data_IF_079555256955
#
_entry.id   IF_079555256955
#
_cell.length_a   1.000
_cell.length_b   1.000
_cell.length_c   1.000
_cell.angle_alpha   90.00
_cell.angle_beta   90.00
_cell.angle_gamma   90.00
#
_symmetry.space_group_name_H-M   'P 1'
#
loop_
_entity.id
_entity.type
_entity.pdbx_description
1 polymer ?
#
# COMPACT_ATOMS: atom_id res chain seq x y z
N UNK A 1 11.06 8.91 -63.97
CA UNK A 1 10.83 10.13 -63.35
C UNK A 1 10.47 9.70 -62.34
N UNK A 2 10.93 9.40 -60.69
CA UNK A 2 11.35 8.80 -59.37
C UNK A 2 11.42 9.65 -58.17
N UNK A 3 10.13 10.64 -57.83
CA UNK A 3 10.11 11.22 -56.79
C UNK A 3 10.12 10.94 -55.40
N UNK A 4 11.23 10.49 -54.69
CA UNK A 4 11.44 9.77 -53.25
C UNK A 4 10.57 10.12 -52.45
N UNK A 5 9.94 9.93 -51.56
CA UNK A 5 9.30 10.15 -50.86
C UNK A 5 10.00 10.45 -49.59
N UNK A 6 10.51 11.81 -49.03
CA UNK A 6 11.33 11.90 -47.65
C UNK A 6 10.24 11.81 -47.14
N UNK A 7 9.38 11.03 -46.09
CA UNK A 7 9.46 10.78 -45.02
C UNK A 7 9.99 11.33 -43.78
N UNK A 8 9.17 12.77 -42.86
CA UNK A 8 10.18 13.48 -42.44
C UNK A 8 10.77 13.01 -41.12
N UNK A 9 11.52 12.69 -40.69
CA UNK A 9 12.81 13.16 -39.53
C UNK A 9 11.99 13.37 -38.17
N UNK A 10 11.05 14.44 -38.39
CA UNK A 10 9.58 14.46 -37.35
C UNK A 10 9.20 13.28 -37.02
N UNK A 11 9.16 11.83 -37.59
CA UNK A 11 7.95 10.88 -37.53
C UNK A 11 8.95 9.77 -36.46
N UNK A 12 10.51 10.20 -36.46
CA UNK A 12 11.28 9.52 -35.16
C UNK A 12 11.36 10.02 -34.33
N UNK A 13 11.21 11.36 -34.37
CA UNK A 13 11.97 12.08 -33.36
C UNK A 13 10.76 12.64 -32.29
N UNK A 14 9.39 12.55 -32.98
CA UNK A 14 7.97 12.89 -32.00
C UNK A 14 8.09 12.00 -30.68
N UNK A 15 8.04 10.73 -30.86
CA UNK A 15 8.17 9.23 -29.81
C UNK A 15 8.95 9.99 -28.84
N UNK A 16 10.03 10.49 -29.30
CA UNK A 16 11.01 10.75 -27.98
C UNK A 16 10.89 12.06 -27.59
N UNK A 17 10.07 13.29 -28.10
CA UNK A 17 9.56 14.38 -27.45
C UNK A 17 8.44 13.73 -26.93
N UNK A 18 7.58 13.27 -27.33
CA UNK A 18 6.26 13.01 -26.14
C UNK A 18 7.17 12.48 -25.26
N UNK A 19 7.74 11.56 -25.08
CA UNK A 19 8.50 10.91 -23.93
C UNK A 19 9.42 11.44 -23.25
N UNK A 20 9.91 12.54 -23.46
CA UNK A 20 10.64 13.37 -22.67
C UNK A 20 10.16 13.41 -21.20
N UNK A 21 8.73 14.13 -20.90
CA UNK A 21 8.50 14.98 -19.72
C UNK A 21 7.96 13.43 -18.94
N UNK A 22 7.64 12.39 -19.17
CA UNK A 22 7.22 11.26 -18.57
C UNK A 22 9.17 10.86 -18.22
N UNK A 23 10.05 11.09 -18.72
CA UNK A 23 11.72 10.46 -18.71
C UNK A 23 12.42 11.37 -17.53
N UNK A 24 11.52 12.41 -17.60
CA UNK A 24 12.52 13.46 -16.74
C UNK A 24 11.53 13.33 -15.15
N UNK A 25 10.20 12.81 -15.29
CA UNK A 25 9.58 12.70 -14.04
C UNK A 25 10.49 11.45 -13.26
N UNK A 26 10.45 10.23 -14.25
CA UNK A 26 11.43 9.15 -13.71
C UNK A 26 12.69 9.40 -13.31
N UNK A 27 13.41 10.51 -14.09
CA UNK A 27 14.89 11.32 -13.47
C UNK A 27 14.27 11.54 -12.16
N UNK A 28 13.85 12.47 -12.48
CA UNK A 28 13.43 13.04 -10.42
C UNK A 28 12.79 12.14 -9.37
N UNK A 29 12.30 11.00 -9.74
CA UNK A 29 12.04 9.67 -9.00
C UNK A 29 13.48 8.99 -8.56
N UNK A 30 14.33 9.11 -9.60
CA UNK A 30 15.62 8.71 -9.27
C UNK A 30 16.46 9.19 -8.04
N UNK A 31 16.41 10.97 -8.23
CA UNK A 31 16.85 11.08 -6.97
C UNK A 31 16.92 10.98 -5.58
N UNK A 32 15.89 10.93 -4.90
CA UNK A 32 15.76 10.73 -3.18
C UNK A 32 15.68 9.20 -3.37
N UNK A 33 15.49 8.23 -4.25
CA UNK A 33 16.06 6.85 -4.17
C UNK A 33 17.77 6.64 -3.79
N UNK A 34 17.91 7.21 -4.97
CA UNK A 34 19.83 7.40 -4.85
C UNK A 34 20.48 7.91 -3.35
N UNK A 35 19.47 9.31 -3.13
CA UNK A 35 19.62 9.72 -1.14
C UNK A 35 19.68 8.69 -0.75
N UNK A 36 18.37 8.02 -0.68
CA UNK A 36 17.99 7.09 0.62
C UNK A 36 19.00 6.29 0.49
N UNK A 37 19.83 5.46 -0.90
CA UNK A 37 20.72 4.33 -1.08
C UNK A 37 21.59 4.83 -0.11
N UNK A 38 22.58 6.09 -0.64
CA UNK A 38 23.55 6.63 0.17
C UNK A 38 23.33 6.90 1.89
N UNK A 39 22.12 7.09 2.31
CA UNK A 39 21.78 7.50 3.35
C UNK A 39 21.81 5.99 4.23
N UNK A 40 21.20 4.71 3.19
CA UNK A 40 21.31 3.40 4.12
C UNK A 40 22.87 3.37 4.42
N UNK A 41 23.58 3.96 3.70
CA UNK A 41 25.55 3.02 3.93
C UNK A 41 25.67 4.28 5.09
N UNK A 42 24.97 5.25 5.17
CA UNK A 42 25.87 6.01 6.46
C UNK A 42 24.87 6.30 7.82
N UNK A 43 25.85 6.22 9.09
CA UNK A 43 25.08 6.53 10.61
C UNK A 43 24.33 8.21 10.50
N UNK A 44 23.14 7.70 9.75
CA UNK A 44 22.49 8.51 9.99
C UNK A 44 21.17 9.14 10.87
N UNK A 45 21.31 10.26 12.03
CA UNK A 45 20.55 10.21 13.29
C UNK A 45 20.56 11.87 12.76
N UNK A 46 18.62 11.81 12.55
CA UNK A 46 18.32 13.31 12.74
C UNK A 46 18.68 14.18 13.87
N UNK A 47 18.75 13.22 15.45
CA UNK A 47 18.66 14.06 16.27
C UNK A 47 20.05 14.31 16.68
N UNK A 48 21.12 14.09 16.64
CA UNK A 48 22.60 13.38 16.87
C UNK A 48 23.41 14.10 15.14
N UNK A 49 23.25 15.02 14.69
CA UNK A 49 24.11 15.11 13.42
C UNK A 49 25.88 15.18 13.12
N UNK A 50 25.96 15.40 14.21
CA UNK A 50 28.05 15.83 14.97
C UNK A 50 28.07 14.23 14.59
N UNK A 51 27.41 13.16 15.15
CA UNK A 51 27.98 11.80 14.81
C UNK A 51 27.79 11.01 13.76
N UNK A 52 27.18 11.88 12.28
CA UNK A 52 27.46 11.34 11.10
C UNK A 52 28.80 10.64 10.42
N UNK A 53 28.33 9.34 10.25
CA UNK A 53 29.73 8.49 9.53
C UNK A 53 29.84 7.66 8.42
N UNK A 54 30.41 7.25 7.26
CA UNK A 54 29.68 6.74 6.39
C UNK A 54 30.24 4.82 7.22
N UNK A 55 29.07 4.15 7.54
CA UNK A 55 29.16 2.95 8.04
C UNK A 55 28.84 1.63 6.87
N UNK A 56 29.00 2.05 6.19
CA UNK A 56 29.11 0.56 4.89
C UNK A 56 27.07 -0.18 4.65
N UNK A 57 27.64 -1.45 5.11
CA UNK A 57 26.88 -2.18 5.50
C UNK A 57 26.70 -2.58 7.01
N UNK A 58 27.31 -2.16 7.65
CA UNK A 58 26.68 -2.08 9.63
C UNK A 58 24.94 -1.99 9.81
N UNK A 59 23.85 -1.41 9.32
CA UNK A 59 22.88 -0.85 9.30
C UNK A 59 22.28 -2.46 9.09
N UNK A 60 22.68 -2.67 8.32
CA UNK A 60 22.09 -4.09 7.73
C UNK A 60 22.71 -5.31 8.22
N UNK A 61 23.36 -5.40 8.76
CA UNK A 61 23.97 -6.56 9.68
C UNK A 61 23.36 -6.27 10.96
N UNK A 62 22.97 -5.18 11.81
CA UNK A 62 22.63 -4.93 12.32
C UNK A 62 21.38 -5.37 12.94
N UNK A 63 20.26 -5.00 11.31
CA UNK A 63 19.06 -5.48 11.23
C UNK A 63 18.82 -6.88 11.10
N UNK A 64 19.89 -7.60 10.38
CA UNK A 64 19.81 -8.99 10.35
C UNK A 64 19.74 -10.02 11.45
N UNK A 65 20.67 -9.04 12.11
CA UNK A 65 20.61 -9.87 13.48
C UNK A 65 19.17 -9.10 14.91
N UNK A 66 18.63 -8.76 14.68
CA UNK A 66 17.71 -8.42 15.35
C UNK A 66 16.51 -8.93 15.26
N UNK A 67 15.74 -10.13 16.22
CA UNK A 67 14.80 -10.48 16.19
C UNK A 67 13.70 -10.02 16.08
N UNK A 68 13.47 -8.51 16.47
CA UNK A 68 12.32 -7.81 16.25
C UNK A 68 12.10 -7.37 14.67
N UNK A 69 13.16 -7.57 13.94
CA UNK A 69 12.89 -7.37 12.56
C UNK A 69 12.75 -8.02 11.48
N UNK A 70 12.71 -9.13 11.81
CA UNK A 70 12.31 -10.52 11.78
C UNK A 70 10.77 -10.73 12.54
N UNK A 71 10.44 -10.79 13.60
CA UNK A 71 9.56 -10.30 13.75
C UNK A 71 8.41 -9.69 13.26
N UNK A 72 8.79 -8.37 12.78
CA UNK A 72 8.27 -7.39 11.84
C UNK A 72 7.88 -8.16 10.58
N UNK A 73 9.01 -8.65 9.83
CA UNK A 73 8.85 -9.38 8.43
C UNK A 73 7.70 -10.01 8.42
N UNK A 74 7.59 -11.19 9.57
CA UNK A 74 6.83 -12.11 9.76
C UNK A 74 5.12 -11.43 9.93
N UNK A 75 5.32 -10.99 10.70
CA UNK A 75 3.67 -10.25 10.58
C UNK A 75 3.49 -9.41 9.60
N UNK A 76 4.19 -8.85 8.71
CA UNK A 76 3.60 -7.96 7.62
C UNK A 76 3.22 -9.14 6.66
N UNK A 77 4.08 -10.44 6.75
CA UNK A 77 3.96 -11.00 5.31
C UNK A 77 2.60 -11.91 5.57
N UNK A 78 2.54 -12.11 6.78
CA UNK A 78 1.34 -12.93 6.92
C UNK A 78 0.28 -12.03 6.77
N UNK A 79 0.25 -10.72 7.55
CA UNK A 79 -0.72 -10.03 7.39
C UNK A 79 -0.76 -9.86 5.74
N UNK A 80 0.05 -9.52 4.77
CA UNK A 80 -0.16 -9.56 3.16
C UNK A 80 -1.01 -10.39 2.78
N UNK A 81 -0.29 -11.70 2.83
CA UNK A 81 -0.55 -12.81 2.27
C UNK A 81 -2.28 -13.48 3.03
N UNK A 82 -2.59 -13.66 4.16
CA UNK A 82 -4.26 -13.49 4.47
C UNK A 82 -5.43 -12.37 3.94
N UNK A 83 -4.72 -11.36 4.07
CA UNK A 83 -5.45 -10.06 3.46
C UNK A 83 -5.86 -9.94 2.28
N UNK A 84 -4.45 -10.41 1.16
CA UNK A 84 -4.54 -10.39 -0.05
C UNK A 84 -5.25 -11.91 -0.60
N UNK A 85 -5.35 -13.00 0.11
CA UNK A 85 -5.79 -14.29 -0.17
C UNK A 85 -7.45 -14.13 -0.26
N UNK A 86 -7.88 -13.45 0.95
CA UNK A 86 -9.26 -13.52 1.39
C UNK A 86 -10.11 -12.35 0.76
N UNK A 87 -9.58 -11.14 0.63
CA UNK A 87 -9.65 -10.30 -1.04
C UNK A 87 -10.02 -10.61 -2.21
N UNK A 88 -9.31 -11.73 -2.60
CA UNK A 88 -9.19 -12.27 -4.12
C UNK A 88 -10.04 -13.32 -3.87
N UNK A 89 -10.16 -14.03 -3.22
CA UNK A 89 -11.47 -15.04 -2.92
C UNK A 89 -12.81 -14.62 -2.60
N UNK A 90 -12.73 -13.75 -1.81
CA UNK A 90 -14.28 -12.63 -1.94
C UNK A 90 -14.53 -11.74 -3.05
N UNK A 91 -13.34 -10.68 -3.63
CA UNK A 91 -14.02 -10.45 -4.65
C UNK A 91 -14.21 -11.22 -6.20
N UNK A 92 -13.38 -12.47 -6.27
CA UNK A 92 -13.75 -13.08 -7.18
C UNK A 92 -14.64 -13.53 -7.07
N UNK A 93 -15.61 -14.65 -5.80
CA UNK A 93 -16.52 -14.59 -5.59
C UNK A 93 -18.06 -13.77 -5.94
N UNK A 94 -17.77 -12.23 -5.58
CA UNK A 94 -18.71 -11.19 -6.01
C UNK A 94 -18.44 -11.06 -7.51
N UNK A 95 -17.56 -11.23 -7.73
CA UNK A 95 -17.50 -10.65 -9.27
C UNK A 95 -18.50 -11.84 -10.20
N UNK A 96 -18.10 -12.91 -9.77
CA UNK A 96 -18.72 -14.38 -10.38
C UNK A 96 -20.41 -13.88 -10.08
N UNK A 97 -20.53 -13.43 -9.05
CA UNK A 97 -22.28 -13.81 -8.72
C UNK A 97 -22.79 -12.13 -9.32
N UNK A 98 -22.13 -11.08 -9.63
CA UNK A 98 -22.52 -10.02 -10.18
C UNK A 98 -22.27 -10.28 -11.99
N UNK A 99 -21.84 -11.20 -12.70
CA UNK A 99 -21.15 -11.29 -13.79
C UNK A 99 -22.48 -11.01 -14.77
N UNK A 100 -23.76 -11.45 -14.43
CA UNK A 100 -25.00 -11.40 -15.25
C UNK A 100 -25.33 -9.92 -15.29
N UNK A 101 -25.49 -9.33 -16.38
CA UNK A 101 -26.05 -7.81 -16.61
C UNK A 101 -27.39 -8.26 -16.68
N UNK A 102 -27.99 -7.51 -14.96
CA UNK A 102 -29.35 -7.46 -14.70
C UNK A 102 -28.97 -5.74 -14.07
N UNK A 103 -30.13 -4.81 -13.58
CA UNK A 103 -30.28 -3.76 -12.99
C UNK A 103 -29.90 -4.32 -11.97
N UNK A 104 -30.43 -5.11 -10.93
CA UNK A 104 -29.41 -5.33 -9.35
C UNK A 104 -28.38 -5.50 -9.54
N UNK A 105 -27.69 -6.07 -10.51
CA UNK A 105 -26.26 -6.41 -10.37
C UNK A 105 -25.35 -4.90 -10.71
N UNK A 106 -26.14 -4.23 -11.31
CA UNK A 106 -25.16 -2.93 -11.75
C UNK A 106 -25.39 -2.15 -10.31
N UNK A 107 -26.49 -1.72 -9.59
CA UNK A 107 -27.06 -1.29 -8.26
C UNK A 107 -25.73 -1.75 -7.49
N UNK A 108 -25.50 -3.18 -7.58
CA UNK A 108 -24.91 -3.71 -6.22
C UNK A 108 -22.91 -3.40 -6.48
N UNK A 109 -22.79 -3.80 -8.02
CA UNK A 109 -21.62 -3.31 -8.30
C UNK A 109 -21.44 -1.49 -8.23
N UNK A 110 -22.10 -0.99 -7.90
CA UNK A 110 -22.10 0.64 -8.24
C UNK A 110 -21.63 0.72 -6.40
N UNK A 111 -22.70 -0.05 -5.80
CA UNK A 111 -22.63 0.13 -4.06
C UNK A 111 -21.09 -0.13 -3.70
N UNK A 112 -20.67 -1.38 -4.28
CA UNK A 112 -19.52 -2.07 -3.81
C UNK A 112 -18.33 -1.36 -4.23
N UNK A 113 -18.40 -0.04 -5.15
CA UNK A 113 -17.15 0.60 -5.61
C UNK A 113 -17.15 1.99 -4.69
N UNK A 114 -18.62 1.99 -4.01
CA UNK A 114 -17.97 3.73 -2.72
C UNK A 114 -17.60 3.48 -1.73
N UNK A 115 -16.96 2.44 -1.11
CA UNK A 115 -15.63 2.13 -0.09
C UNK A 115 -14.72 2.69 -1.01
N UNK A 116 -14.43 2.82 -2.06
CA UNK A 116 -13.30 2.87 -2.78
C UNK A 116 -12.40 4.44 -2.81
N UNK A 117 -13.74 5.16 -2.78
CA UNK A 117 -13.94 5.79 -3.26
C UNK A 117 -13.67 7.24 -1.53
N UNK A 118 -13.84 6.26 -0.77
CA UNK A 118 -13.36 6.48 0.61
C UNK A 118 -12.41 7.01 1.10
N UNK A 119 -11.92 8.23 1.70
CA UNK A 119 -10.28 8.17 1.95
C UNK A 119 -9.65 7.33 3.19
N UNK A 120 -8.52 6.91 2.85
CA UNK A 120 -7.82 5.68 4.23
C UNK A 120 -8.09 5.91 5.61
N UNK A 121 -8.03 7.58 5.37
CA UNK A 121 -7.89 7.68 6.78
C UNK A 121 -9.43 7.75 7.13
N UNK A 122 -9.90 7.95 6.77
CA UNK A 122 -11.71 8.30 7.25
C UNK A 122 -12.40 6.34 7.44
N UNK A 123 -12.11 5.73 6.64
CA UNK A 123 -11.94 4.39 6.72
C UNK A 123 -11.61 4.27 8.23
N UNK A 124 -10.15 4.34 8.17
CA UNK A 124 -9.30 4.24 9.61
C UNK A 124 -10.28 4.43 11.08
N UNK A 125 -10.45 5.87 10.94
CA UNK A 125 -11.27 6.66 11.98
C UNK A 125 -12.49 5.65 12.23
N UNK A 126 -12.94 5.62 11.23
CA UNK A 126 -14.25 4.50 11.45
C UNK A 126 -14.80 3.56 11.90
N UNK A 127 -13.25 2.63 11.66
CA UNK A 127 -13.38 1.21 12.23
C UNK A 127 -12.83 1.51 13.57
N UNK A 128 -12.17 2.55 14.08
CA UNK A 128 -11.74 2.83 15.30
C UNK A 128 -13.30 2.73 16.30
N UNK A 129 -14.04 4.09 15.55
CA UNK A 129 -14.80 4.23 16.24
C UNK A 129 -16.30 2.75 16.68
N UNK A 130 -16.02 2.66 15.65
CA UNK A 130 -16.97 1.00 15.33
C UNK A 130 -16.30 -0.03 16.41
N UNK A 131 -15.00 0.02 16.88
CA UNK A 131 -14.40 -1.29 17.72
C UNK A 131 -14.11 -0.22 18.93
N UNK A 132 -14.70 1.01 19.31
CA UNK A 132 -14.68 1.29 20.79
C UNK A 132 -15.56 0.61 21.41
N UNK A 133 -15.06 0.54 22.77
CA UNK A 133 -15.58 -1.06 23.89
C UNK A 133 -16.85 -0.08 24.58
N UNK A 134 -16.84 1.38 24.46
CA UNK A 134 -17.99 1.97 25.09
C UNK A 134 -19.19 2.36 24.53
N UNK A 135 -19.13 2.66 23.02
CA UNK A 135 -20.06 3.03 22.08
C UNK A 135 -19.93 2.19 20.45
N UNK A 136 -18.96 1.39 20.68
CA UNK A 136 -19.39 0.93 18.98
C UNK A 136 -19.91 0.07 18.98
N UNK A 137 -20.64 -0.15 17.64
CA UNK A 137 -21.57 -1.03 17.11
C UNK A 137 -20.71 -2.34 17.10
N UNK A 138 -19.71 -2.72 16.58
CA UNK A 138 -18.89 -4.02 16.56
C UNK A 138 -18.91 -4.73 17.65
N UNK A 139 -18.40 -3.51 19.05
CA UNK A 139 -18.22 -4.46 20.28
C UNK A 139 -19.65 -4.44 20.87
N UNK A 140 -20.45 -3.61 20.52
CA UNK A 140 -22.08 -4.32 21.15
C UNK A 140 -22.22 -5.74 20.52
N UNK A 141 -22.04 -5.83 19.01
CA UNK A 141 -22.30 -7.03 18.03
C UNK A 141 -21.58 -7.85 19.14
N UNK A 142 -20.60 -7.61 19.69
CA UNK A 142 -19.72 -9.09 19.94
C UNK A 142 -19.72 -9.31 21.66
N UNK A 143 -20.02 -8.28 22.11
CA UNK A 143 -20.77 -8.19 23.63
C UNK A 143 -21.92 -9.32 23.65
N UNK A 144 -23.15 -9.26 22.35
CA UNK A 144 -23.89 -9.80 22.47
C UNK A 144 -24.12 -11.10 22.65
N UNK A 145 -23.04 -11.62 21.41
CA UNK A 145 -22.31 -13.14 21.77
C UNK A 145 -21.47 -13.43 23.01
N UNK A 146 -21.67 -12.67 24.14
CA UNK A 146 -20.71 -13.19 24.90
C UNK A 146 -19.69 -12.76 25.32
N UNK A 147 -18.57 -12.14 24.59
CA UNK A 147 -17.88 -11.66 24.53
C UNK A 147 -17.71 -10.14 24.99
N UNK A 148 -17.55 -10.15 26.40
CA UNK A 148 -17.34 -8.89 27.35
C UNK A 148 -16.17 -8.42 26.63
N UNK A 149 -16.23 -6.67 26.77
CA UNK A 149 -14.31 -6.05 26.60
C UNK A 149 -13.49 -6.65 25.76
N UNK A 150 -13.89 -6.99 24.58
CA UNK A 150 -12.90 -7.46 23.69
C UNK A 150 -12.20 -6.22 22.59
N UNK A 151 -10.64 -6.55 22.84
CA UNK A 151 -9.75 -5.83 23.11
C UNK A 151 -9.29 -5.91 21.43
N UNK A 152 -10.32 -5.12 20.33
CA UNK A 152 -9.85 -5.25 18.83
C UNK A 152 -8.70 -5.11 18.68
N UNK A 153 -7.63 -3.33 18.34
CA UNK A 153 -6.41 -3.25 18.00
C UNK A 153 -5.78 -3.16 19.45
N UNK A 154 -6.23 -2.88 21.04
CA UNK A 154 -5.59 -3.03 22.01
C UNK A 154 -4.90 -4.11 22.19
N UNK A 155 -5.07 -5.40 21.59
CA UNK A 155 -4.26 -6.99 22.30
C UNK A 155 -3.32 -7.05 20.99
N UNK A 156 -2.49 -7.15 20.86
CA UNK A 156 -1.12 -8.37 20.22
C UNK A 156 -2.07 -9.43 19.37
N UNK A 157 -2.97 -9.98 20.25
CA UNK A 157 -3.36 -11.91 19.71
C UNK A 157 -4.83 -11.39 18.95
N UNK A 158 -5.11 -10.02 19.01
CA UNK A 158 -6.47 -9.53 18.49
C UNK A 158 -6.01 -8.32 17.51
N UNK A 159 -4.90 -8.08 17.42
CA UNK A 159 -4.79 -6.95 16.40
C UNK A 159 -3.91 -6.81 15.09
N UNK A 160 -3.76 -8.18 15.18
CA UNK A 160 -3.22 -9.39 13.44
C UNK A 160 -4.41 -9.22 12.36
#
# INVERSE_FOLDING_TARGET
MSAAAKRPFMRLALPYILSLPALLVCIGILIPFGTAVYYSMQRYNLAFPMGRGFIWFENYQAFLTDPAFWNTIRVSLLYTFLTVTFELLLGLGVALLLQRRTLMNNVLSIMLMLPLMIAPAIAALMWKLMTNPNFGILSYLVGLAGLEDFKWASDPGTAL
#
